data_IF_676648925055
#
_entry.id   IF_676648925055
#
_cell.length_a   1.000
_cell.length_b   1.000
_cell.length_c   1.000
_cell.angle_alpha   90.00
_cell.angle_beta   90.00
_cell.angle_gamma   90.00
#
_symmetry.space_group_name_H-M   'P 1'
#
loop_
_entity.id
_entity.type
_entity.pdbx_description
1 polymer ?
#
# COMPACT_ATOMS: atom_id res chain seq x y z
N UNK A 1 18.57 6.47 -1.84
CA UNK A 1 18.53 6.38 -3.56
C UNK A 1 17.27 5.68 -3.97
N UNK A 2 16.65 6.33 -4.47
CA UNK A 2 15.47 5.80 -5.08
C UNK A 2 15.53 4.32 -5.80
N UNK A 3 14.33 3.59 -5.68
CA UNK A 3 14.87 1.99 -6.00
C UNK A 3 13.95 2.01 -7.52
N UNK A 4 14.71 2.43 -8.43
CA UNK A 4 14.00 2.34 -10.05
C UNK A 4 13.27 1.21 -10.55
N UNK A 5 13.68 0.06 -9.97
CA UNK A 5 13.55 -0.95 -10.56
C UNK A 5 12.11 -1.31 -9.97
N UNK A 6 11.73 -1.16 -8.91
CA UNK A 6 10.62 -1.33 -8.28
C UNK A 6 9.77 0.09 -8.69
N UNK A 7 9.94 1.25 -8.52
CA UNK A 7 9.42 1.97 -9.59
C UNK A 7 8.95 1.62 -11.04
N UNK A 8 9.75 0.94 -11.79
CA UNK A 8 9.48 0.55 -12.93
C UNK A 8 8.18 -0.81 -12.94
N UNK A 9 8.51 -1.61 -11.92
CA UNK A 9 7.75 -2.46 -11.82
C UNK A 9 5.94 -2.18 -11.32
N UNK A 10 5.88 -1.33 -10.43
CA UNK A 10 4.87 0.01 -10.16
C UNK A 10 4.05 0.23 -11.33
N UNK A 11 4.89 1.05 -12.21
CA UNK A 11 4.46 1.50 -13.35
C UNK A 11 3.99 0.38 -14.28
N UNK A 12 4.41 -0.45 -14.77
CA UNK A 12 3.69 -1.39 -15.96
C UNK A 12 3.37 -2.29 -15.33
N UNK A 13 2.97 -2.44 -13.78
CA UNK A 13 1.60 -3.21 -13.11
C UNK A 13 0.29 -3.33 -13.87
N UNK A 14 -0.34 -3.87 -14.07
CA UNK A 14 -1.59 -3.56 -14.40
C UNK A 14 -2.67 -3.55 -13.55
N UNK A 15 -3.36 -2.49 -13.85
CA UNK A 15 -4.38 -1.42 -12.98
C UNK A 15 -5.11 -0.77 -13.23
N UNK A 16 -5.98 -1.02 -14.27
CA UNK A 16 -6.95 -0.66 -14.79
C UNK A 16 -8.30 -0.10 -14.19
N UNK A 17 -8.85 1.19 -13.98
CA UNK A 17 -10.02 1.02 -12.88
C UNK A 17 -11.01 0.25 -12.60
N UNK A 18 -10.95 -0.33 -11.54
CA UNK A 18 -12.02 -1.60 -10.43
C UNK A 18 -11.17 -3.19 -11.36
N UNK A 19 -9.84 -2.90 -11.95
CA UNK A 19 -8.63 -4.59 -11.84
C UNK A 19 -8.05 -4.02 -11.20
N UNK A 20 -7.51 -3.34 -10.53
CA UNK A 20 -6.06 -3.34 -9.84
C UNK A 20 -5.73 -4.60 -8.75
N UNK A 21 -5.80 -5.36 -9.29
CA UNK A 21 -5.48 -6.90 -8.22
C UNK A 21 -4.29 -7.21 -8.49
N UNK A 22 -3.74 -7.18 -9.84
CA UNK A 22 -1.82 -7.03 -9.87
C UNK A 22 -1.49 -5.55 -9.00
N UNK A 23 -1.55 -4.82 -9.40
CA UNK A 23 -0.93 -3.52 -8.61
C UNK A 23 -1.05 -3.89 -6.96
N UNK A 24 -2.35 -4.30 -6.56
CA UNK A 24 -2.68 -4.44 -5.77
C UNK A 24 -2.01 -5.21 -4.86
N UNK A 25 -1.75 -6.29 -5.26
CA UNK A 25 -1.00 -7.64 -5.19
C UNK A 25 0.64 -6.96 -5.02
N UNK A 26 1.00 -6.85 -5.92
CA UNK A 26 2.89 -5.73 -6.15
C UNK A 26 2.85 -5.08 -4.65
N UNK A 27 2.30 -4.30 -4.45
CA UNK A 27 1.85 -3.36 -3.69
C UNK A 27 1.92 -3.89 -1.84
N UNK A 28 1.04 -5.13 -1.74
CA UNK A 28 1.06 -5.54 -0.28
C UNK A 28 2.19 -6.53 -0.22
N UNK A 29 2.86 -7.03 -0.99
CA UNK A 29 4.30 -7.59 -1.21
C UNK A 29 4.79 -6.33 -0.30
N UNK A 30 5.74 -5.48 -1.27
CA UNK A 30 6.11 -4.38 -0.68
C UNK A 30 6.25 -3.94 1.01
N UNK A 31 5.01 -3.79 1.18
CA UNK A 31 4.42 -2.92 2.48
C UNK A 31 3.92 -4.34 3.45
N UNK A 32 4.01 -5.41 3.28
CA UNK A 32 3.90 -6.20 4.66
C UNK A 32 4.47 -6.15 5.59
N UNK A 33 5.77 -6.33 5.56
CA UNK A 33 7.13 -6.09 6.57
C UNK A 33 6.92 -5.09 7.25
N UNK A 34 6.57 -3.67 7.04
CA UNK A 34 6.29 -2.16 7.37
C UNK A 34 4.84 -2.43 8.37
N UNK A 35 3.39 -2.80 7.97
CA UNK A 35 2.60 -2.45 8.31
C UNK A 35 2.48 -3.70 9.42
N UNK A 36 1.11 -3.29 10.30
CA UNK A 36 1.16 -3.78 11.67
C UNK A 36 -0.12 -4.46 11.06
N UNK A 37 -1.35 -4.04 10.22
CA UNK A 37 -2.51 -4.90 9.79
C UNK A 37 -2.50 -4.29 8.42
N UNK A 38 -3.10 -5.08 7.46
CA UNK A 38 -3.37 -5.06 5.79
C UNK A 38 -4.80 -5.61 5.66
N UNK A 39 -5.70 -4.66 5.22
CA UNK A 39 -6.78 -4.88 4.78
C UNK A 39 -7.40 -4.90 3.33
N UNK A 40 -8.40 -5.13 2.92
CA UNK A 40 -8.41 -4.66 1.53
C UNK A 40 -10.07 -4.58 1.88
N UNK A 41 -10.55 -3.38 1.57
CA UNK A 41 -12.04 -2.93 1.26
C UNK A 41 -12.74 -3.31 0.88
N UNK A 42 -14.39 -3.30 0.57
CA UNK A 42 -15.18 -4.09 -0.18
C UNK A 42 -14.91 -3.37 -2.00
N UNK A 43 -14.31 -2.07 -1.97
CA UNK A 43 -13.95 -1.06 -3.23
C UNK A 43 -12.41 -1.75 -3.78
N UNK A 44 -11.97 -2.58 -2.85
CA UNK A 44 -10.48 -3.12 -3.59
C UNK A 44 -9.48 -2.15 -2.96
N UNK A 45 -10.04 -0.87 -2.01
CA UNK A 45 -8.67 -0.31 -1.55
C UNK A 45 -7.58 -1.00 -0.24
N UNK A 46 -5.93 -0.80 -1.00
CA UNK A 46 -5.61 -1.70 -0.12
C UNK A 46 -4.65 -0.31 1.44
N UNK A 47 -5.39 -0.83 2.43
CA UNK A 47 -5.42 -0.05 3.61
C UNK A 47 -3.98 -0.52 4.66
N UNK A 48 -3.00 -0.42 4.81
CA UNK A 48 -2.10 -0.51 5.29
C UNK A 48 -2.34 0.23 6.69
N UNK A 49 -2.07 -0.51 7.98
CA UNK A 49 -1.76 0.35 9.52
C UNK A 49 -0.64 0.06 9.87
N UNK A 50 -0.20 1.04 10.28
CA UNK A 50 0.90 1.15 11.33
C UNK A 50 0.74 1.84 12.58
N UNK A 51 0.82 1.09 13.50
CA UNK A 51 0.92 1.55 15.06
C UNK A 51 1.78 2.50 15.56
N UNK A 52 1.64 3.80 15.55
CA UNK A 52 2.79 4.56 16.04
C UNK A 52 3.67 4.63 17.44
N UNK A 53 4.25 5.26 17.94
CA UNK A 53 4.68 5.00 19.51
C UNK A 53 3.88 5.47 20.26
N UNK A 54 3.79 6.98 20.07
CA UNK A 54 3.05 7.89 21.61
C UNK A 54 1.74 7.68 21.89
N UNK A 55 1.10 7.94 23.22
CA UNK A 55 -0.41 7.97 23.51
C UNK A 55 -1.02 8.85 23.31
N UNK A 56 -0.59 9.43 22.72
CA UNK A 56 -1.56 11.24 22.41
C UNK A 56 -0.74 11.55 21.14
N UNK A 57 -1.49 10.89 20.07
CA UNK A 57 -0.70 11.37 18.60
C UNK A 57 -2.19 11.45 17.88
N UNK A 58 -1.99 12.48 16.74
CA UNK A 58 -3.27 12.13 15.86
C UNK A 58 -2.92 11.16 14.77
N UNK A 59 -4.27 10.55 14.18
CA UNK A 59 -4.17 9.97 13.18
C UNK A 59 -3.56 10.24 11.76
N UNK A 60 -2.78 9.92 11.16
CA UNK A 60 -2.36 10.32 9.91
C UNK A 60 -2.93 9.28 8.59
N UNK A 61 -3.31 9.95 7.56
CA UNK A 61 -3.88 8.95 6.33
C UNK A 61 -2.72 9.72 5.21
N UNK A 62 -1.91 8.90 4.28
CA UNK A 62 -1.42 9.26 3.11
C UNK A 62 -2.23 8.40 2.23
N UNK A 63 -2.65 8.90 1.21
CA UNK A 63 -3.46 8.44 0.03
C UNK A 63 -2.06 8.86 -1.01
N UNK A 64 -2.51 7.64 -2.44
CA UNK A 64 -2.08 7.86 -3.49
C UNK A 64 -3.31 7.06 -4.54
#
# INVERSE_FOLDING_TARGET
MVDIELLKRLSEAYGVSGFEEEVRALIKKEINKYADKIEVDVLGNLIAFKKGFEKKRKKIALVA
#
